data_IF_328680634597
#
_entry.id   IF_328680634597
#
_cell.length_a   1.000
_cell.length_b   1.000
_cell.length_c   1.000
_cell.angle_alpha   90.00
_cell.angle_beta   90.00
_cell.angle_gamma   90.00
#
_symmetry.space_group_name_H-M   'P 1'
#
loop_
_entity.id
_entity.type
_entity.pdbx_description
1 polymer ?
#
# COMPACT_ATOMS: atom_id res chain seq x y z
N UNK A 1 -17.29 10.02 38.66
CA UNK A 1 -17.01 9.51 37.37
C UNK A 1 -18.08 10.29 36.21
N UNK A 2 -17.47 11.55 36.21
CA UNK A 2 -18.92 12.35 35.24
C UNK A 2 -19.11 11.57 34.00
N UNK A 3 -20.55 12.62 33.55
CA UNK A 3 -21.19 11.36 32.20
C UNK A 3 -19.90 11.95 31.18
N UNK A 4 -19.22 13.25 31.32
CA UNK A 4 -18.49 13.28 30.40
C UNK A 4 -16.72 12.76 29.81
N UNK A 5 -17.09 11.80 31.05
CA UNK A 5 -15.50 11.20 30.90
C UNK A 5 -15.29 9.85 30.29
N UNK A 6 -17.28 8.85 30.58
CA UNK A 6 -17.43 8.01 29.57
C UNK A 6 -17.47 8.58 28.00
N UNK A 7 -17.44 9.60 27.50
CA UNK A 7 -17.47 9.52 26.21
C UNK A 7 -16.36 9.68 25.59
N UNK A 8 -15.71 10.67 26.07
CA UNK A 8 -14.12 10.56 25.90
C UNK A 8 -13.29 9.40 25.60
N UNK A 9 -13.59 8.29 26.87
CA UNK A 9 -12.83 7.04 26.60
C UNK A 9 -13.58 6.21 25.76
N UNK A 10 -14.90 5.95 24.76
CA UNK A 10 -15.78 5.72 23.93
C UNK A 10 -15.39 6.13 22.68
N UNK A 11 -15.19 7.64 22.88
CA UNK A 11 -14.42 8.12 21.10
C UNK A 11 -13.00 7.22 21.43
N UNK A 12 -12.20 7.56 22.16
CA UNK A 12 -10.56 6.60 21.86
C UNK A 12 -10.39 5.33 21.60
N UNK A 13 -11.48 4.67 22.43
CA UNK A 13 -12.09 2.75 21.94
C UNK A 13 -12.11 3.24 20.46
N UNK A 14 -13.15 4.01 19.99
CA UNK A 14 -13.98 3.75 18.69
C UNK A 14 -12.50 4.53 17.57
N UNK A 15 -11.86 5.94 17.69
CA UNK A 15 -10.75 6.16 17.12
C UNK A 15 -9.49 5.97 16.46
N UNK A 16 -9.25 4.73 17.46
CA UNK A 16 -7.39 4.45 17.63
C UNK A 16 -7.61 3.23 16.26
N UNK A 17 -8.62 2.14 16.83
CA UNK A 17 -8.95 0.76 15.64
C UNK A 17 -9.23 1.45 14.40
N UNK A 18 -9.79 2.67 13.90
CA UNK A 18 -10.31 3.25 13.09
C UNK A 18 -8.52 3.75 12.23
N UNK A 19 -8.01 4.00 12.86
CA UNK A 19 -6.57 4.89 12.25
C UNK A 19 -5.87 4.00 11.57
N UNK A 20 -6.09 2.88 11.92
CA UNK A 20 -5.28 1.64 11.49
C UNK A 20 -5.77 0.64 10.54
N UNK A 21 -6.97 0.94 9.62
CA UNK A 21 -7.23 0.44 8.83
C UNK A 21 -7.13 0.91 7.80
N UNK A 22 -6.34 2.29 7.37
CA UNK A 22 -5.84 3.06 6.18
C UNK A 22 -4.91 2.31 5.82
N UNK A 23 -4.85 0.87 5.69
CA UNK A 23 -3.58 0.34 4.61
C UNK A 23 -4.26 -0.79 3.36
N UNK A 24 -4.02 -0.15 2.21
CA UNK A 24 -4.77 -0.97 1.09
C UNK A 24 -3.51 -2.06 0.94
N UNK A 25 -3.94 -3.14 0.78
CA UNK A 25 -2.83 -4.39 0.14
C UNK A 25 -2.54 -3.86 -1.33
N UNK A 26 -1.65 -3.88 -1.99
CA UNK A 26 -1.57 -3.58 -3.51
C UNK A 26 -0.91 -4.91 -3.51
N UNK A 27 -1.57 -5.55 -4.67
CA UNK A 27 -0.64 -6.86 -5.49
C UNK A 27 0.64 -6.15 -6.33
N UNK A 28 1.85 -6.50 -6.62
CA UNK A 28 2.71 -6.18 -7.46
C UNK A 28 4.30 -6.39 -6.85
N UNK A 29 5.32 -6.11 -7.56
CA UNK A 29 6.33 -6.04 -7.73
C UNK A 29 6.96 -5.06 -6.93
N UNK A 30 7.46 -4.21 -6.17
CA UNK A 30 8.18 -3.30 -6.08
C UNK A 30 9.91 -3.05 -5.84
N UNK A 31 9.98 -2.22 -6.63
CA UNK A 31 11.74 -1.86 -6.61
C UNK A 31 11.62 -1.14 -5.22
N UNK A 32 12.69 -1.61 -4.57
CA UNK A 32 13.19 -0.33 -3.61
C UNK A 32 14.09 1.16 -4.29
N UNK A 33 14.55 1.31 -5.08
CA UNK A 33 15.27 2.44 -5.62
C UNK A 33 13.83 3.42 -6.03
N UNK A 34 12.81 2.55 -6.62
CA UNK A 34 11.29 3.19 -7.20
C UNK A 34 10.43 2.86 -6.57
N UNK A 35 9.92 3.09 -5.62
CA UNK A 35 8.60 2.76 -4.46
C UNK A 35 7.02 3.27 -5.17
N UNK A 36 7.26 4.77 -6.29
CA UNK A 36 5.63 4.90 -6.47
C UNK A 36 5.73 3.76 -7.72
N UNK A 37 6.56 3.34 -8.13
CA UNK A 37 6.11 2.25 -9.74
C UNK A 37 6.03 0.86 -9.20
N UNK A 38 4.86 0.16 -9.13
CA UNK A 38 4.38 -1.42 -8.80
C UNK A 38 4.24 -1.78 -10.25
N UNK A 39 5.23 -2.99 -10.20
CA UNK A 39 5.20 -4.02 -11.83
C UNK A 39 3.55 -5.13 -11.11
N UNK A 40 3.19 -4.64 -11.95
CA UNK A 40 2.00 -5.57 -11.78
C UNK A 40 1.69 -6.88 -12.54
N UNK A 41 2.52 -7.12 -13.93
CA UNK A 41 2.12 -8.09 -14.77
C UNK A 41 3.56 -8.90 -14.66
N UNK A 42 3.50 -9.90 -13.72
CA UNK A 42 4.16 -11.14 -13.91
C UNK A 42 4.01 -12.30 -15.04
N UNK A 43 5.19 -12.49 -15.56
CA UNK A 43 5.40 -13.25 -16.57
C UNK A 43 4.62 -14.22 -16.34
N UNK A 44 3.84 -15.26 -17.35
CA UNK A 44 3.62 -16.04 -16.86
C UNK A 44 3.54 -17.31 -18.27
N UNK A 45 3.69 -18.53 -18.41
CA UNK A 45 3.61 -19.46 -19.30
C UNK A 45 4.67 -20.58 -19.22
N UNK A 46 4.70 -21.57 -19.92
CA UNK A 46 5.33 -23.15 -19.97
C UNK A 46 6.56 -22.52 -19.33
N UNK A 47 7.49 -22.02 -19.89
CA UNK A 47 8.72 -21.95 -19.57
C UNK A 47 9.26 -20.86 -18.20
N UNK A 48 7.97 -20.20 -17.40
CA UNK A 48 8.46 -19.32 -16.70
C UNK A 48 8.63 -20.24 -15.42
N UNK A 49 8.65 -21.45 -15.14
CA UNK A 49 8.80 -22.15 -14.23
C UNK A 49 10.16 -22.88 -13.59
N UNK A 50 10.63 -22.59 -15.51
CA UNK A 50 11.97 -23.00 -15.19
C UNK A 50 12.85 -21.42 -15.05
N UNK A 51 12.48 -20.45 -15.56
CA UNK A 51 13.29 -19.16 -15.39
C UNK A 51 13.11 -18.87 -13.78
N UNK A 52 12.02 -19.25 -12.97
CA UNK A 52 11.42 -19.01 -11.72
C UNK A 52 12.58 -19.46 -11.29
N UNK A 53 12.77 -21.18 -11.28
CA UNK A 53 13.45 -22.07 -10.83
C UNK A 53 15.10 -21.27 -10.64
N UNK A 54 15.36 -21.19 -12.04
CA UNK A 54 16.80 -20.44 -12.36
C UNK A 54 16.91 -18.95 -11.52
N UNK A 55 15.32 -18.36 -11.28
CA UNK A 55 15.97 -16.84 -10.59
C UNK A 55 15.66 -17.53 -8.73
N UNK A 56 16.15 -18.91 -8.31
CA UNK A 56 15.41 -19.42 -7.22
C UNK A 56 14.41 -18.84 -6.49
N UNK A 57 13.25 -19.85 -7.31
CA UNK A 57 12.04 -19.23 -7.20
C UNK A 57 11.39 -17.93 -6.94
N UNK A 58 11.99 -17.02 -7.39
CA UNK A 58 11.55 -15.86 -7.10
C UNK A 58 10.77 -15.28 -9.00
N UNK A 59 9.42 -14.51 -8.38
CA UNK A 59 8.53 -14.42 -9.50
C UNK A 59 9.32 -13.52 -10.64
N UNK A 60 8.95 -13.24 -11.40
CA UNK A 60 9.31 -12.27 -12.69
C UNK A 60 8.47 -11.66 -13.04
N UNK A 61 8.68 -9.61 -13.22
CA UNK A 61 7.36 -8.83 -13.72
C UNK A 61 8.35 -8.29 -14.77
N UNK A 62 7.39 -7.97 -15.89
CA UNK A 62 7.60 -7.06 -16.79
C UNK A 62 6.90 -5.77 -16.57
N UNK A 63 7.53 -4.75 -17.45
CA UNK A 63 7.57 -2.93 -17.75
C UNK A 63 5.92 -3.04 -18.06
N UNK A 64 5.32 -3.90 -18.96
CA UNK A 64 4.39 -3.95 -19.68
C UNK A 64 3.40 -3.41 -19.13
N UNK A 65 2.87 -3.81 -17.76
CA UNK A 65 1.71 -2.84 -16.86
C UNK A 65 2.69 -2.39 -16.03
N UNK A 66 2.52 -1.16 -15.38
CA UNK A 66 3.15 -0.62 -14.48
C UNK A 66 1.70 0.17 -13.60
N UNK A 67 1.57 -0.16 -12.95
CA UNK A 67 0.94 0.83 -11.49
C UNK A 67 1.08 2.02 -11.07
N UNK A 68 1.35 3.39 -10.97
CA UNK A 68 1.91 4.42 -10.54
C UNK A 68 1.24 4.66 -9.27
N UNK A 69 1.47 4.43 -8.50
CA UNK A 69 1.11 5.43 -7.03
C UNK A 69 0.61 6.87 -6.59
N UNK A 70 -0.24 7.56 -6.47
CA UNK A 70 -0.33 8.80 -6.37
C UNK A 70 0.06 9.21 -5.18
N UNK A 71 0.68 10.60 -5.55
CA UNK A 71 1.47 11.17 -4.54
C UNK A 71 0.85 11.20 -3.15
N UNK A 72 -0.68 10.55 -2.95
CA UNK A 72 -1.26 11.01 -2.14
C UNK A 72 -1.04 9.17 -0.76
N UNK A 73 0.64 8.69 -1.22
CA UNK A 73 0.33 7.64 -0.75
C UNK A 73 1.89 8.15 -0.03
N UNK A 74 1.73 8.25 1.63
CA UNK A 74 3.11 8.28 1.77
C UNK A 74 3.78 7.03 2.87
N UNK A 75 3.59 6.40 2.87
CA UNK A 75 4.72 5.29 3.22
C UNK A 75 3.79 3.75 2.97
N UNK A 76 5.22 3.05 2.73
CA UNK A 76 5.19 1.70 2.07
C UNK A 76 5.75 0.92 3.53
N UNK A 77 5.23 -0.30 3.62
CA UNK A 77 5.06 -0.94 5.04
C UNK A 77 5.33 -3.02 4.21
N UNK A 78 6.31 -3.12 4.51
CA UNK A 78 6.61 -4.69 3.74
C UNK A 78 5.90 -5.42 4.29
N UNK A 79 4.98 -6.45 3.93
CA UNK A 79 4.50 -7.27 4.50
C UNK A 79 5.28 -8.37 5.44
N UNK A 80 4.98 -8.96 6.70
CA UNK A 80 4.92 -9.93 7.27
C UNK A 80 5.33 -10.85 6.27
N UNK A 81 6.50 -11.43 5.50
CA UNK A 81 6.01 -12.05 4.47
C UNK A 81 6.24 -11.68 2.93
N UNK A 82 6.78 -10.69 2.81
CA UNK A 82 7.68 -10.55 1.80
C UNK A 82 8.20 -11.51 0.89
N UNK A 83 7.91 -11.97 -0.62
CA UNK A 83 8.20 -12.44 -1.53
C UNK A 83 9.67 -11.35 -2.35
N UNK A 84 10.50 -12.36 -2.34
CA UNK A 84 11.64 -11.62 -3.40
C UNK A 84 10.89 -11.72 -4.81
N UNK A 85 10.74 -10.57 -5.38
CA UNK A 85 10.74 -10.59 -7.18
C UNK A 85 11.73 -10.09 -7.58
N UNK A 86 11.75 -10.40 -8.98
CA UNK A 86 12.62 -9.91 -10.21
C UNK A 86 11.84 -9.04 -10.80
N UNK A 87 12.31 -7.38 -11.65
CA UNK A 87 11.97 -6.83 -12.03
C UNK A 87 12.55 -6.73 -13.42
N UNK A 88 11.99 -6.79 -14.61
CA UNK A 88 12.72 -6.13 -16.05
C UNK A 88 11.91 -4.89 -16.35
N UNK A 89 12.90 -3.69 -15.69
CA UNK A 89 12.28 -2.51 -15.85
C UNK A 89 12.21 -1.65 -17.48
N UNK A 90 13.14 -2.27 -18.30
CA UNK A 90 12.95 -1.95 -19.67
C UNK A 90 12.42 -2.94 -20.52
N UNK A 91 11.38 -3.53 -19.94
CA UNK A 91 11.32 -4.71 -21.05
C UNK A 91 12.03 -6.23 -21.15
N UNK A 92 11.18 -7.51 -21.51
CA UNK A 92 11.62 -8.65 -21.74
C UNK A 92 11.99 -8.49 -23.39
N UNK A 93 13.11 -9.50 -23.57
CA UNK A 93 13.27 -9.44 -24.94
C UNK A 93 13.15 -10.83 -25.26
N UNK A 94 12.25 -11.03 -26.23
CA UNK A 94 11.88 -12.60 -26.66
C UNK A 94 12.56 -12.62 -28.21
N UNK A 95 13.11 -13.75 -27.89
CA UNK A 95 14.01 -14.56 -29.38
C UNK A 95 12.78 -14.85 -30.23
N UNK A 96 12.92 -15.13 -31.57
CA UNK A 96 12.23 -15.41 -33.06
C UNK A 96 11.43 -16.59 -32.80
N UNK A 97 11.62 -17.32 -31.37
CA UNK A 97 10.65 -18.33 -30.84
C UNK A 97 9.69 -18.13 -29.46
N UNK A 98 9.46 -16.67 -28.99
CA UNK A 98 9.00 -15.93 -28.32
C UNK A 98 9.55 -16.77 -27.14
N UNK A 99 10.45 -17.00 -26.84
CA UNK A 99 11.19 -17.29 -25.66
C UNK A 99 11.79 -16.27 -25.30
N UNK A 100 11.75 -15.65 -23.73
CA UNK A 100 12.99 -14.90 -22.91
C UNK A 100 13.69 -14.99 -23.13
N UNK A 101 14.56 -14.11 -23.74
CA UNK A 101 16.16 -14.46 -23.96
C UNK A 101 17.11 -13.25 -23.19
N UNK A 102 16.72 -12.25 -22.96
CA UNK A 102 17.08 -10.66 -22.21
C UNK A 102 15.91 -10.33 -21.21
N UNK A 103 16.38 -9.27 -20.63
CA UNK A 103 15.98 -8.30 -19.93
C UNK A 103 16.97 -7.04 -20.38
N UNK A 104 15.83 -6.26 -21.17
CA UNK A 104 16.75 -4.50 -21.58
C UNK A 104 16.60 -3.57 -19.97
N UNK A 105 17.86 -3.07 -20.05
CA UNK A 105 17.72 -2.12 -18.58
C UNK A 105 18.32 -3.26 -17.58
N UNK A 106 18.50 -4.76 -17.64
CA UNK A 106 19.07 -5.56 -16.51
C UNK A 106 18.16 -5.74 -15.61
N UNK A 107 18.05 -7.15 -14.79
CA UNK A 107 17.24 -7.57 -13.36
C UNK A 107 17.25 -6.40 -12.12
N UNK A 108 15.90 -6.15 -12.06
CA UNK A 108 16.57 -5.50 -10.19
C UNK A 108 15.47 -6.54 -10.01
N UNK A 109 16.12 -6.58 -8.26
CA UNK A 109 14.99 -7.42 -6.95
C UNK A 109 14.14 -6.16 -6.34
N UNK A 110 13.47 -6.60 -6.58
CA UNK A 110 11.97 -6.09 -5.35
C UNK A 110 11.34 -6.88 -4.35
N UNK A 111 10.42 -6.81 -3.92
CA UNK A 111 9.43 -7.10 -2.95
C UNK A 111 7.70 -7.54 -3.19
N UNK A 112 7.46 -8.46 -3.17
CA UNK A 112 5.79 -8.40 -3.20
C UNK A 112 5.40 -8.82 -2.08
N UNK A 113 3.95 -8.14 -1.39
CA UNK A 113 3.30 -7.84 -0.72
C UNK A 113 3.50 -7.15 -0.16
N UNK A 114 3.38 -5.65 -0.25
CA UNK A 114 3.32 -4.50 0.70
C UNK A 114 2.14 -3.69 0.96
N UNK A 115 1.75 -2.92 1.64
CA UNK A 115 0.47 -2.31 2.03
C UNK A 115 1.21 -1.10 1.60
N UNK A 116 0.29 0.05 1.20
CA UNK A 116 0.25 1.17 0.77
C UNK A 116 -0.57 2.28 1.54
N UNK A 117 -0.07 3.02 2.79
CA UNK A 117 -0.85 4.13 3.83
C UNK A 117 -1.27 4.91 3.09
N UNK A 118 -2.06 5.62 2.75
CA UNK A 118 -2.75 6.49 2.50
C UNK A 118 -2.63 7.74 3.39
N UNK A 119 -1.55 9.07 3.04
CA UNK A 119 -1.83 9.99 3.59
C UNK A 119 -2.71 10.96 4.02
N UNK A 120 -3.91 10.59 3.49
CA UNK A 120 -5.26 11.34 3.31
C UNK A 120 -5.71 11.46 4.81
N UNK A 121 -5.22 11.56 5.54
CA UNK A 121 -5.34 11.73 7.27
C UNK A 121 -5.82 13.01 7.32
N UNK A 122 -5.26 14.08 6.29
CA UNK A 122 -5.91 15.61 6.34
C UNK A 122 -7.26 15.88 5.92
N UNK A 123 -7.90 14.64 4.77
CA UNK A 123 -9.33 14.71 4.49
C UNK A 123 -10.10 14.25 5.91
N UNK A 124 -9.97 13.73 6.72
CA UNK A 124 -10.47 12.93 7.86
C UNK A 124 -10.65 14.06 8.99
N UNK A 125 -9.72 15.03 9.40
CA UNK A 125 -9.52 15.37 10.33
C UNK A 125 -10.30 17.08 10.18
N UNK A 126 -11.07 17.45 9.18
CA UNK A 126 -11.86 18.46 9.03
C UNK A 126 -13.25 17.61 9.56
N UNK A 127 -13.93 16.44 9.67
CA UNK A 127 -14.91 15.80 10.19
C UNK A 127 -14.49 15.53 11.33
N UNK A 128 -13.48 15.35 12.21
CA UNK A 128 -12.99 14.78 13.45
C UNK A 128 -13.20 16.36 14.79
N UNK A 129 -12.85 17.74 14.01
CA UNK A 129 -12.87 19.05 14.36
C UNK A 129 -14.81 19.16 14.60
N UNK A 130 -15.04 18.92 13.45
CA UNK A 130 -16.50 19.18 13.13
C UNK A 130 -17.58 18.46 14.62
N UNK A 131 -17.39 16.89 14.72
CA UNK A 131 -17.45 16.24 16.08
C UNK A 131 -17.23 16.42 16.95
N UNK A 132 -15.79 17.17 17.46
CA UNK A 132 -15.42 17.81 18.59
C UNK A 132 -16.33 19.10 18.89
N UNK A 133 -16.27 19.86 17.66
CA UNK A 133 -16.83 21.08 17.92
C UNK A 133 -18.09 21.09 18.37
N UNK A 134 -19.11 20.25 17.69
CA UNK A 134 -20.13 20.10 17.79
C UNK A 134 -20.90 19.44 19.46
N UNK A 135 -19.99 18.09 19.73
CA UNK A 135 -20.50 18.03 20.83
C UNK A 135 -19.82 18.85 22.19
N UNK A 136 -18.79 19.75 22.26
CA UNK A 136 -18.55 20.63 22.82
C UNK A 136 -19.24 21.99 22.81
N UNK A 137 -19.53 22.18 22.22
CA UNK A 137 -21.11 23.07 22.16
C UNK A 137 -22.07 22.75 23.18
N UNK A 138 -22.46 21.60 22.52
CA UNK A 138 -23.28 20.68 23.35
C UNK A 138 -23.61 21.06 24.87
N UNK A 139 -22.31 20.17 25.22
CA UNK A 139 -21.60 20.25 26.40
C UNK A 139 -22.21 21.84 27.43
N UNK A 140 -21.79 22.71 26.74
CA UNK A 140 -21.76 24.12 27.03
C UNK A 140 -23.30 24.60 27.20
N UNK A 141 -23.78 24.86 26.00
CA UNK A 141 -25.16 25.11 26.17
C UNK A 141 -26.10 24.03 27.59
N UNK A 142 -25.74 23.04 27.79
CA UNK A 142 -26.95 21.93 28.74
C UNK A 142 -26.06 22.68 30.53
N UNK A 143 -24.98 23.00 30.43
CA UNK A 143 -25.07 23.65 31.32
C UNK A 143 -24.99 24.96 31.87
N UNK A 144 -25.05 25.99 30.62
CA UNK A 144 -26.25 27.16 30.80
C UNK A 144 -27.50 27.29 30.66
N UNK A 145 -27.88 26.14 30.97
CA UNK A 145 -29.48 26.29 31.37
C UNK A 145 -30.17 25.28 32.35
N UNK A 146 -28.72 25.15 33.31
CA UNK A 146 -29.13 24.89 34.67
C UNK A 146 -28.98 25.73 35.55
#
# INVERSE_FOLDING_TARGET
MTKSSKIIIVFLLFFIPCLNAFGQQVQGCVLPSNTKVIYTQKVSGALTSLINALLGGSPLYSESTTQVLSNENCNYVPSSGTVVCKVCPGGLDYNLLGLISGCNGGMASGYEGFYVVECSLDNYVSIIVLLICGLGWKSIKDKNKS
#
